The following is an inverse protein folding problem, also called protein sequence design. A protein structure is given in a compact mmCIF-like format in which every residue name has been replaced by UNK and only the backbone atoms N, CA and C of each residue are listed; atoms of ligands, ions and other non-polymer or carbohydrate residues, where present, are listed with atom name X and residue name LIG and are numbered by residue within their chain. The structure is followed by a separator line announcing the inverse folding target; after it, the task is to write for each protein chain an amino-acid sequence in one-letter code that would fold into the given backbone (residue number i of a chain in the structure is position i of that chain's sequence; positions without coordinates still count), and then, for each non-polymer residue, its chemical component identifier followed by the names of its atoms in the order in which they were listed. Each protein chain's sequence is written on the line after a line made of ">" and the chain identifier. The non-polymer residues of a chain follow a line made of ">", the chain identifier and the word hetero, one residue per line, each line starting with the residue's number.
data_IF_133137318772
#
_entry.id   IF_133137318772
#
_cell.length_a   1.000
_cell.length_b   1.000
_cell.length_c   1.000
_cell.angle_alpha   90.00
_cell.angle_beta   90.00
_cell.angle_gamma   90.00
#
_symmetry.space_group_name_H-M   'P 1'
#
loop_
_entity.id
_entity.type
_entity.pdbx_description
1 polymer ?
#
# COMPACT_ATOMS: atom_id res chain seq x y z
N UNK A 1 -20.88 -8.77 6.38
CA UNK A 1 -21.53 -7.29 5.18
C UNK A 1 -20.99 -6.72 4.63
N UNK A 2 -22.18 -6.13 3.63
CA UNK A 2 -21.44 -5.75 2.23
C UNK A 2 -20.70 -5.00 2.09
N UNK A 3 -19.73 -5.10 1.23
CA UNK A 3 -18.33 -4.28 0.51
C UNK A 3 -19.21 -3.22 0.07
N UNK A 4 -18.72 -1.64 0.78
CA UNK A 4 -19.48 -0.43 -0.03
C UNK A 4 -18.76 0.00 -1.62
N UNK A 5 -17.61 -0.73 -1.89
CA UNK A 5 -17.60 -0.56 -3.09
C UNK A 5 -17.32 -1.58 -3.74
N UNK A 6 -17.49 -1.96 -5.30
CA UNK A 6 -16.79 -3.17 -6.07
C UNK A 6 -15.27 -3.43 -6.57
N UNK A 7 -14.68 -2.25 -6.59
CA UNK A 7 -13.72 -2.27 -6.84
C UNK A 7 -12.38 -1.08 -6.60
N UNK A 8 -11.71 -1.46 -5.17
CA UNK A 8 -10.98 -0.32 -4.60
C UNK A 8 -9.43 -0.64 -5.14
N UNK A 9 -8.55 0.66 -4.51
CA UNK A 9 -7.09 0.07 -5.10
C UNK A 9 -6.52 0.68 -3.86
N UNK A 10 -5.38 -0.03 -3.75
CA UNK A 10 -4.43 0.68 -2.58
C UNK A 10 -3.21 0.12 -3.15
N UNK A 11 -1.68 0.59 -2.43
CA UNK A 11 -0.72 0.27 -3.11
C UNK A 11 0.91 0.68 -2.17
N UNK A 12 1.84 0.49 -2.31
CA UNK A 12 3.07 0.21 -1.81
C UNK A 12 4.41 -0.49 -1.97
N UNK A 13 5.24 -0.45 -1.23
CA UNK A 13 6.34 -0.99 -1.93
C UNK A 13 6.42 -2.21 -0.91
N UNK A 14 5.67 -2.40 -0.04
CA UNK A 14 5.66 -3.39 0.60
C UNK A 14 7.32 -4.79 1.00
N UNK A 15 8.17 -4.07 1.32
CA UNK A 15 9.32 -4.22 1.23
C UNK A 15 9.85 -5.03 2.76
N UNK A 16 9.18 -4.55 3.56
CA UNK A 16 9.41 -5.30 4.62
C UNK A 16 7.89 -4.90 5.67
N UNK A 17 7.08 -6.08 5.10
CA UNK A 17 5.45 -6.17 5.75
C UNK A 17 5.50 -5.97 7.17
N UNK A 18 4.41 -4.99 7.65
CA UNK A 18 4.50 -4.55 9.22
C UNK A 18 2.62 -4.17 8.99
N UNK A 19 2.48 -3.86 10.42
CA UNK A 19 1.10 -3.86 11.11
C UNK A 19 0.39 -2.59 10.01
N UNK A 20 1.50 -1.79 9.74
CA UNK A 20 1.16 -0.73 9.33
C UNK A 20 0.32 -0.83 7.70
N UNK A 21 0.98 -2.18 7.06
CA UNK A 21 0.69 -2.68 6.21
C UNK A 21 -0.61 -3.33 6.39
N UNK A 22 -0.82 -4.06 7.22
CA UNK A 22 -1.95 -4.93 7.74
C UNK A 22 -2.78 -4.52 7.79
N UNK A 23 -3.27 -3.11 8.57
CA UNK A 23 -4.35 -2.05 8.70
C UNK A 23 -4.09 -1.43 7.12
N UNK A 24 -3.81 -1.13 6.18
CA UNK A 24 -4.43 -0.55 5.20
C UNK A 24 -4.93 -1.79 4.20
N UNK A 25 -4.41 -3.25 3.82
CA UNK A 25 -4.97 -4.41 3.64
C UNK A 25 -6.11 -4.85 4.15
N UNK A 26 -6.43 -4.61 5.24
CA UNK A 26 -7.74 -4.68 6.23
C UNK A 26 -8.96 -3.67 5.97
N UNK A 27 -8.40 -2.52 5.91
CA UNK A 27 -9.46 -1.41 5.21
C UNK A 27 -9.63 -1.37 4.10
N UNK A 28 -8.82 -2.11 3.37
CA UNK A 28 -9.41 -2.44 1.44
C UNK A 28 -10.09 -3.20 1.51
N UNK A 29 -10.15 -4.48 2.20
CA UNK A 29 -10.70 -5.90 1.56
C UNK A 29 -12.15 -5.73 2.64
N UNK A 30 -11.89 -4.87 3.71
CA UNK A 30 -13.54 -4.38 4.52
C UNK A 30 -13.92 -3.49 3.34
N UNK A 31 -13.66 -2.72 3.17
CA UNK A 31 -14.61 -1.94 1.96
C UNK A 31 -14.63 -2.57 0.29
N UNK A 32 -13.89 -2.89 -0.16
CA UNK A 32 -14.12 -3.35 -1.53
C UNK A 32 -14.12 -4.72 -1.83
N UNK A 33 -14.84 -5.09 -2.44
CA UNK A 33 -15.31 -6.53 -3.21
C UNK A 33 -14.18 -7.12 -3.82
N UNK A 34 -13.43 -6.39 -4.50
CA UNK A 34 -12.19 -6.68 -5.15
C UNK A 34 -11.15 -5.61 -4.77
N UNK A 35 -9.57 -6.17 -5.21
CA UNK A 35 -8.77 -5.10 -4.20
C UNK A 35 -8.09 -5.37 -5.48
N UNK A 36 -7.44 -4.31 -6.37
CA UNK A 36 -5.91 -3.94 -6.58
C UNK A 36 -5.06 -3.75 -5.87
N UNK A 37 -4.15 -4.42 -5.49
CA UNK A 37 -2.75 -4.16 -4.57
C UNK A 37 -1.50 -3.40 -5.86
N UNK A 38 -1.05 -2.35 -5.95
CA UNK A 38 -0.47 -2.05 -6.78
C UNK A 38 1.27 -1.95 -5.47
N UNK A 39 1.92 -2.72 -6.49
CA UNK A 39 3.35 -2.91 -6.03
C UNK A 39 4.50 -2.13 -6.40
N UNK A 40 5.23 -1.37 -5.91
CA UNK A 40 6.39 -0.44 -6.71
C UNK A 40 7.25 -1.32 -7.50
N UNK A 41 7.74 -1.34 -8.56
CA UNK A 41 8.83 -2.12 -9.42
C UNK A 41 10.57 -1.85 -8.66
N UNK A 42 11.40 -2.17 -8.77
CA UNK A 42 12.59 -2.52 -7.89
C UNK A 42 12.96 -1.37 -8.40
N UNK A 43 13.07 -0.55 -9.77
CA UNK A 43 13.62 0.46 -10.54
C UNK A 43 12.69 1.57 -9.87
N UNK A 44 11.41 2.14 -9.78
CA UNK A 44 10.62 3.04 -9.41
C UNK A 44 11.00 2.80 -7.86
N UNK A 45 10.42 1.91 -7.01
CA UNK A 45 11.38 1.82 -5.87
C UNK A 45 12.56 2.51 -5.29
N UNK A 46 13.67 2.37 -6.27
CA UNK A 46 15.06 2.56 -6.02
C UNK A 46 15.48 3.89 -6.59
N UNK A 47 13.91 4.98 -7.27
CA UNK A 47 14.50 6.45 -7.67
C UNK A 47 14.01 6.76 -6.70
N UNK A 48 12.83 6.30 -6.05
CA UNK A 48 11.86 7.48 -4.69
C UNK A 48 12.90 6.81 -3.45
N UNK A 49 13.50 5.87 -3.51
CA UNK A 49 13.75 5.45 -1.90
C UNK A 49 15.62 5.68 -2.14
N UNK A 50 16.42 5.71 -2.95
CA UNK A 50 17.39 5.76 -3.27
C UNK A 50 18.13 4.08 -3.20
N UNK A 51 19.29 4.17 -3.92
CA UNK A 51 19.90 2.93 -4.17
C UNK A 51 20.29 2.18 -3.21
N UNK A 52 19.99 0.48 -2.80
CA UNK A 52 20.48 -0.10 -1.83
C UNK A 52 19.73 0.25 -0.66
N UNK A 53 18.37 0.27 -0.46
CA UNK A 53 17.15 0.70 0.64
C UNK A 53 16.36 -0.36 0.63
N UNK A 54 16.35 -1.11 -0.72
CA UNK A 54 15.61 -2.64 -0.71
C UNK A 54 16.10 -3.61 -0.19
N UNK A 55 15.46 -4.45 0.54
CA UNK A 55 15.58 -5.68 1.10
C UNK A 55 15.34 -6.66 0.23
N UNK A 56 14.23 -6.55 -0.40
CA UNK A 56 13.90 -7.92 -1.05
C UNK A 56 14.02 -7.13 -2.42
N UNK A 57 13.86 -8.26 -3.97
CA UNK A 57 13.05 -7.77 -5.24
C UNK A 57 11.63 -7.43 -5.21
N UNK A 58 11.50 -7.65 -6.25
CA UNK A 58 9.95 -7.17 -6.60
C UNK A 58 9.28 -8.57 -5.98
N UNK A 59 9.91 -9.58 -7.02
CA UNK A 59 9.11 -11.02 -7.49
C UNK A 59 9.17 -11.16 -5.44
N UNK A 60 10.04 -10.97 -4.66
CA UNK A 60 9.68 -11.61 -3.05
C UNK A 60 9.11 -10.63 -2.55
N UNK A 61 8.64 -9.66 -2.75
CA UNK A 61 8.03 -8.36 -2.36
C UNK A 61 6.40 -9.11 -2.60
N UNK A 62 6.30 -9.35 -3.47
CA UNK A 62 4.81 -10.08 -4.09
C UNK A 62 4.47 -11.17 -3.27
N UNK A 63 5.94 -11.79 -3.50
CA UNK A 63 5.83 -13.16 -2.75
C UNK A 63 5.45 -13.42 -1.32
N UNK A 64 6.36 -12.70 -0.53
CA UNK A 64 6.08 -12.33 1.39
C UNK A 64 4.64 -11.50 1.25
N UNK A 65 3.90 -10.36 0.48
CA UNK A 65 2.50 -10.49 0.24
C UNK A 65 1.14 -11.24 0.37
N UNK A 66 1.49 -11.77 -0.74
CA UNK A 66 0.76 -12.70 -1.20
C UNK A 66 0.38 -14.25 -0.06
N UNK A 67 1.99 -13.97 0.72
CA UNK A 67 1.67 -15.16 2.13
C UNK A 67 0.95 -14.90 2.97
N UNK A 68 1.22 -13.42 3.36
CA UNK A 68 0.41 -13.21 4.51
C UNK A 68 -0.59 -12.55 4.13
N UNK A 69 -1.18 -12.36 3.00
CA UNK A 69 -2.84 -12.17 3.05
C UNK A 69 -3.58 -13.37 2.82
N UNK A 70 -2.84 -14.72 2.59
CA UNK A 70 -3.59 -15.94 2.69
C UNK A 70 -3.26 -16.13 4.45
N UNK A 71 -2.19 -15.69 5.14
CA UNK A 71 -2.52 -16.11 6.29
C UNK A 71 -3.41 -15.39 7.48
N UNK A 72 -3.46 -14.21 7.29
CA UNK A 72 -4.43 -12.83 7.28
C UNK A 72 -5.79 -12.73 6.98
N UNK A 73 -6.14 -12.77 5.76
CA UNK A 73 -7.70 -12.73 5.23
C UNK A 73 -7.92 -13.52 4.68
N UNK A 74 -6.74 -15.41 4.44
CA UNK A 74 -7.31 -15.76 3.85
C UNK A 74 -7.98 -15.78 2.35
N UNK A 75 -9.45 -16.16 2.28
CA UNK A 75 -9.90 -16.00 0.98
C UNK A 75 -10.80 -15.04 0.44
N UNK A 76 -9.67 -13.78 -0.14
CA UNK A 76 -10.04 -12.66 -0.23
C UNK A 76 -9.60 -12.26 -1.93
N UNK A 77 -10.69 -11.66 -2.81
CA UNK A 77 -10.46 -11.46 -4.21
C UNK A 77 -9.79 -10.39 -4.50
N UNK A 78 -8.38 -10.38 -4.85
CA UNK A 78 -7.45 -9.38 -5.16
C UNK A 78 -6.70 -9.96 -6.43
N UNK A 79 -5.95 -8.56 -6.90
CA UNK A 79 -4.71 -8.75 -8.17
C UNK A 79 -3.56 -7.82 -7.91
N UNK A 80 -2.77 -8.02 -7.50
CA UNK A 80 -1.30 -7.57 -7.82
C UNK A 80 -0.72 -6.96 -9.41
N UNK A 81 -0.29 -5.70 -9.14
CA UNK A 81 -0.27 -4.73 -10.42
C UNK A 81 1.11 -4.01 -9.99
N UNK A 82 2.27 -4.60 -10.75
CA UNK A 82 3.80 -3.57 -10.90
C UNK A 82 3.40 -2.45 -11.28
N UNK A 83 3.66 -1.46 -10.21
CA UNK A 83 3.73 0.33 -10.70
C UNK A 83 5.32 0.62 -11.05
N UNK A 84 5.10 1.18 -12.19
CA UNK A 84 6.42 2.05 -12.67
C UNK A 84 6.28 3.42 -12.42
N UNK A 85 5.20 3.84 -12.08
CA UNK A 85 5.43 5.30 -12.06
C UNK A 85 4.10 5.39 -10.35
N UNK A 86 4.52 7.05 -9.89
CA UNK A 86 3.73 7.15 -9.31
C UNK A 86 2.38 6.43 -8.76
N UNK A 87 1.48 7.11 -9.85
CA UNK A 87 0.22 6.49 -9.79
C UNK A 87 -0.61 5.55 -10.35
N UNK A 88 0.08 4.88 -10.92
CA UNK A 88 0.02 3.47 -12.10
C UNK A 88 -1.01 3.45 -12.30
N UNK A 89 -2.33 2.00 -12.32
CA UNK A 89 -3.40 1.63 -13.43
C UNK A 89 -4.79 2.68 -12.80
N UNK A 90 -4.60 3.27 -11.51
CA UNK A 90 -5.49 3.57 -10.91
C UNK A 90 -5.99 4.91 -11.66
N UNK A 91 -5.28 5.81 -12.30
CA UNK A 91 -5.36 6.85 -12.85
C UNK A 91 -6.17 6.53 -14.57
N UNK A 92 -5.87 5.38 -14.71
CA UNK A 92 -6.66 4.77 -15.91
C UNK A 92 -7.49 3.71 -15.89
N UNK A 93 -7.76 3.25 -15.10
CA UNK A 93 -8.83 2.19 -14.81
C UNK A 93 -10.22 2.93 -14.10
N UNK A 94 -10.97 2.87 -15.12
CA UNK A 94 -12.35 3.85 -14.86
C UNK A 94 -13.51 2.74 -13.72
N UNK A 95 -12.98 1.51 -13.60
CA UNK A 95 -13.72 0.46 -12.35
C UNK A 95 -13.40 1.12 -11.14
N UNK A 96 -11.99 1.53 -10.99
CA UNK A 96 -12.08 1.84 -9.56
C UNK A 96 -12.71 2.46 -9.02
N UNK A 97 -13.23 2.91 -7.79
CA UNK A 97 -14.40 3.47 -6.92
C UNK A 97 -13.63 4.41 -5.91
N UNK A 98 -12.85 3.77 -5.36
CA UNK A 98 -11.97 4.09 -4.56
C UNK A 98 -10.69 3.77 -4.20
N UNK A 99 -9.93 4.41 -3.30
CA UNK A 99 -8.07 4.89 -3.32
C UNK A 99 -8.01 4.31 -1.63
N UNK A 100 -7.30 3.35 -0.97
CA UNK A 100 -7.50 2.88 0.50
C UNK A 100 -5.82 3.39 0.94
N UNK A 101 -5.29 4.33 1.21
CA UNK A 101 -4.06 4.95 1.29
C UNK A 101 -4.19 5.21 2.57
N UNK A 102 -2.78 5.35 3.08
CA UNK A 102 -2.62 6.03 4.54
C UNK A 102 -1.88 7.68 4.45
N UNK A 103 -2.27 8.33 5.20
CA UNK A 103 -2.55 9.39 5.17
C UNK A 103 -1.53 10.71 4.64
N UNK A 104 -0.70 10.00 4.63
CA UNK A 104 0.54 11.16 3.57
C UNK A 104 0.22 10.59 2.25
N UNK A 105 0.31 9.61 1.85
CA UNK A 105 -0.19 9.36 0.40
C UNK A 105 -1.63 9.65 0.05
N UNK A 106 -2.73 9.53 0.90
CA UNK A 106 -4.37 10.32 0.80
C UNK A 106 -3.98 11.86 0.16
N UNK A 107 -2.96 12.62 0.79
CA UNK A 107 -3.08 13.64 -0.30
C UNK A 107 -2.20 14.07 -1.66
N UNK A 108 -2.25 12.85 -2.08
CA UNK A 108 -2.24 12.52 -3.69
C UNK A 108 -3.27 12.34 -4.43
N UNK A 109 -4.14 12.17 -3.59
CA UNK A 109 -5.81 11.98 -3.83
C UNK A 109 -6.30 13.30 -4.79
N UNK A 110 -6.10 14.23 -4.92
CA UNK A 110 -6.29 15.66 -5.41
C UNK A 110 -5.85 15.20 -7.02
N UNK A 111 -4.68 15.09 -6.91
CA UNK A 111 -4.12 14.93 -8.16
C UNK A 111 -4.16 13.79 -8.79
N UNK A 112 -4.73 12.91 -8.68
CA UNK A 112 -5.09 11.66 -8.92
C UNK A 112 -6.51 11.75 -9.82
N UNK A 113 -7.66 12.60 -8.84
CA UNK A 113 -8.77 13.05 -9.30
C UNK A 113 -8.66 13.86 -10.64
N UNK A 114 -7.45 14.94 -10.51
CA UNK A 114 -7.27 15.51 -11.53
C UNK A 114 -6.87 15.37 -13.05
N UNK A 115 -5.87 14.20 -12.80
CA UNK A 115 -5.58 13.35 -13.85
C UNK A 115 -6.58 12.69 -14.43
N UNK A 116 -7.58 11.83 -13.43
CA UNK A 116 -9.22 11.07 -13.98
C UNK A 116 -9.61 12.09 -14.81
N UNK A 117 -9.87 13.01 -14.25
CA UNK A 117 -10.81 14.37 -14.66
C UNK A 117 -10.29 14.22 -16.22
N UNK A 118 -9.09 14.96 -16.41
CA UNK A 118 -8.59 15.04 -17.63
C UNK A 118 -8.50 14.02 -18.96
N UNK A 119 -8.98 12.99 -18.39
CA UNK A 119 -8.72 11.88 -18.86
C UNK A 119 -10.58 11.04 -19.02
N UNK A 120 -11.56 11.93 -18.97
CA UNK A 120 -13.28 11.76 -18.68
C UNK A 120 -13.74 10.76 -17.63
N UNK A 121 -12.45 10.55 -16.83
CA UNK A 121 -13.28 9.16 -15.78
C UNK A 121 -13.50 9.94 -14.81
N UNK A 122 -14.61 9.40 -13.89
CA UNK A 122 -15.42 9.80 -12.86
C UNK A 122 -14.39 9.68 -11.68
N UNK A 123 -14.30 10.66 -10.79
CA UNK A 123 -13.29 10.81 -9.27
C UNK A 123 -13.91 9.56 -8.59
N UNK A 124 -12.72 9.62 -8.18
CA UNK A 124 -12.75 8.31 -7.20
C UNK A 124 -12.97 8.63 -5.59
N UNK A 125 -13.22 7.75 -4.65
CA UNK A 125 -13.35 8.45 -3.14
C UNK A 125 -12.17 8.19 -2.76
N UNK A 126 -11.28 8.95 -1.89
CA UNK A 126 -9.88 8.88 -1.20
C UNK A 126 -10.08 8.52 0.37
N UNK A 127 -9.95 7.29 0.48
CA UNK A 127 -9.96 6.85 2.20
C UNK A 127 -8.55 6.85 2.60
N UNK A 128 -8.59 7.55 3.70
CA UNK A 128 -7.03 7.24 4.60
C UNK A 128 -7.36 6.52 5.42
N UNK A 129 -6.25 6.01 5.81
CA UNK A 129 -5.67 4.99 7.19
C UNK A 129 -4.95 5.71 7.56
N UNK A 130 -5.45 6.08 8.98
CA UNK A 130 -4.21 6.58 10.05
C UNK A 130 -2.89 6.06 10.04
N UNK A 131 -1.93 6.09 10.00
CA UNK A 131 -0.63 5.83 10.52
C UNK A 131 -0.95 4.99 11.59
N UNK A 132 -0.30 4.42 11.53
CA UNK A 132 0.43 3.02 13.26
C UNK A 132 1.53 3.81 13.25
N UNK A 133 1.69 3.84 14.58
CA UNK A 133 2.61 4.50 15.50
C UNK A 133 3.12 3.30 16.45
N UNK A 134 4.70 3.70 16.28
CA UNK A 134 5.50 2.85 16.87
C UNK A 134 5.81 3.12 18.76
N UNK A 135 6.50 2.39 18.92
CA UNK A 135 6.53 2.64 20.82
C UNK A 135 6.48 3.96 20.90
N UNK A 136 7.73 4.55 20.00
CA UNK A 136 8.41 6.00 20.40
C UNK A 136 7.52 6.74 19.68
N UNK A 137 6.32 6.50 19.15
CA UNK A 137 5.12 7.70 18.83
C UNK A 137 5.48 8.09 17.42
N UNK A 138 6.20 7.54 16.85
CA UNK A 138 6.58 7.96 15.51
C UNK A 138 6.14 7.16 14.59
N UNK A 139 5.61 7.54 13.02
CA UNK A 139 5.20 6.18 12.39
C UNK A 139 5.92 5.39 11.86
N UNK A 140 5.38 3.79 11.49
CA UNK A 140 5.88 2.38 11.68
C UNK A 140 6.24 2.72 9.86
N UNK A 141 7.38 2.24 9.59
CA UNK A 141 7.87 2.39 8.14
C UNK A 141 8.80 1.37 8.30
N UNK A 142 8.84 0.56 6.86
CA UNK A 142 9.93 -0.11 6.14
C UNK A 142 11.08 0.03 6.91
N UNK A 143 11.56 0.93 6.39
CA UNK A 143 12.78 1.98 6.31
C UNK A 143 13.69 1.66 8.06
N UNK A 144 12.36 1.95 8.51
CA UNK A 144 12.82 1.82 10.19
C UNK A 144 13.38 0.40 10.46
N UNK A 145 12.29 -0.69 10.22
CA UNK A 145 12.67 -2.03 10.16
C UNK A 145 13.55 -2.34 10.05
N UNK A 146 14.29 -2.06 8.57
CA UNK A 146 15.33 -2.22 7.69
C UNK A 146 16.78 -2.36 8.81
N UNK A 147 16.48 -1.25 8.94
CA UNK A 147 17.68 -0.35 10.09
C UNK A 147 17.51 -0.98 11.35
N UNK A 148 16.86 -1.77 11.52
CA UNK A 148 16.89 -2.27 12.72
C UNK A 148 16.45 -1.81 13.91
N UNK A 149 15.70 -0.31 13.87
CA UNK A 149 15.08 0.40 14.65
C UNK A 149 14.36 -0.46 15.41
N UNK A 150 12.98 -0.89 14.98
CA UNK A 150 11.83 -1.34 15.29
C UNK A 150 11.77 -2.97 14.49
N UNK A 151 10.90 -3.36 15.12
CA UNK A 151 10.42 -4.58 14.80
C UNK A 151 8.59 -4.48 13.81
N UNK A 152 8.70 -5.83 13.17
CA UNK A 152 7.39 -5.56 12.41
C UNK A 152 6.26 -5.09 13.14
N UNK A 153 5.74 -5.07 14.33
CA UNK A 153 4.80 -4.51 15.09
C UNK A 153 4.90 -3.19 15.41
N UNK A 154 6.67 -2.73 15.80
CA UNK A 154 6.39 -1.21 15.70
C UNK A 154 7.03 -1.15 17.60
N UNK A 155 7.49 -1.77 17.98
CA UNK A 155 8.17 -2.34 19.10
C UNK A 155 9.76 -2.19 18.74
N UNK A 156 10.50 -0.85 19.50
CA UNK A 156 11.60 -0.78 19.55
C UNK A 156 12.32 -1.67 20.05
N UNK A 157 13.63 -1.95 18.71
CA UNK A 157 14.40 -3.10 19.35
C UNK A 157 16.10 -2.47 19.74
N UNK A 158 16.33 -3.41 20.82
CA UNK A 158 17.29 -3.06 21.95
C UNK A 158 18.63 -3.22 21.04
N UNK A 159 19.35 -1.93 21.21
CA UNK A 159 20.62 -1.93 20.13
C UNK A 159 21.44 -1.98 21.29
N UNK A 160 22.29 -3.29 20.76
CA UNK A 160 23.61 -3.67 21.60
C UNK A 160 25.06 -2.54 21.42
#
# INVERSE_FOLDING_TARGET
>A
MANKFDLVATGGTFDEIHIGHIALLSKAFELGKRVIIGVTSDEFAEKTKGENKLNHSYDKRVFNLKDIIQKKFGRVSYKICKLDNEYGPIVILGRVKALIASTETAKKGDKINEIRSQKGLPPIAIISVDLIRTEDGSPISSTRIREGEIDPFGKKLKIK
#
